data_IF_970502914421
#
_entry.id   IF_970502914421
#
_cell.length_a   1.000
_cell.length_b   1.000
_cell.length_c   1.000
_cell.angle_alpha   90.00
_cell.angle_beta   90.00
_cell.angle_gamma   90.00
#
_symmetry.space_group_name_H-M   'P 1'
#
loop_
_entity.id
_entity.type
_entity.pdbx_description
1 polymer ?
#
# COMPACT_ATOMS: atom_id res chain seq x y z
N UNK A 1 -1.70 2.70 -19.62
CA UNK A 1 -1.79 2.98 -18.35
C UNK A 1 -0.68 2.55 -18.03
N UNK A 2 -0.03 1.28 -17.80
CA UNK A 2 1.02 1.18 -17.10
C UNK A 2 2.32 2.29 -16.19
N UNK A 3 2.36 2.93 -17.83
CA UNK A 3 3.25 4.08 -17.61
C UNK A 3 2.79 5.63 -17.16
N UNK A 4 1.18 5.85 -16.93
CA UNK A 4 0.70 6.92 -16.21
C UNK A 4 0.47 6.47 -14.61
N UNK A 5 0.70 4.56 -14.67
CA UNK A 5 0.74 4.35 -12.84
C UNK A 5 2.43 4.48 -12.52
N UNK A 6 2.97 4.04 -13.27
CA UNK A 6 4.40 4.58 -13.13
C UNK A 6 4.80 6.25 -12.90
N UNK A 7 4.12 7.05 -13.56
CA UNK A 7 4.44 8.56 -13.21
C UNK A 7 3.79 8.86 -12.31
N UNK A 8 3.13 8.34 -11.87
CA UNK A 8 1.90 8.83 -10.47
C UNK A 8 2.53 8.84 -9.49
N UNK A 9 2.85 6.92 -9.49
CA UNK A 9 3.76 6.55 -7.84
C UNK A 9 5.03 7.23 -7.82
N UNK A 10 6.26 7.52 -9.01
CA UNK A 10 7.41 8.23 -9.02
C UNK A 10 6.75 9.60 -8.44
N UNK A 11 6.18 10.69 -9.20
CA UNK A 11 5.71 11.71 -8.77
C UNK A 11 5.27 11.94 -7.40
N UNK A 12 4.63 11.19 -6.86
CA UNK A 12 4.07 11.22 -5.23
C UNK A 12 4.82 10.79 -4.09
N UNK A 13 5.91 9.90 -4.90
CA UNK A 13 7.68 10.15 -3.63
C UNK A 13 6.90 9.51 -2.64
N UNK A 14 5.93 8.72 -2.45
CA UNK A 14 5.73 7.78 -1.33
C UNK A 14 6.12 6.19 -1.52
N UNK A 15 6.28 5.52 -0.17
CA UNK A 15 6.80 4.13 -0.47
C UNK A 15 5.53 3.36 -0.48
N UNK A 16 5.65 2.09 -1.13
CA UNK A 16 4.92 0.83 -1.29
C UNK A 16 4.98 -0.12 -0.73
N UNK A 17 4.11 -0.47 0.55
CA UNK A 17 4.09 -1.75 1.28
C UNK A 17 4.18 -2.91 0.98
N UNK A 18 4.85 -3.31 1.42
CA UNK A 18 4.91 -5.55 0.91
C UNK A 18 3.39 -6.35 1.42
N UNK A 19 2.69 -5.03 2.21
CA UNK A 19 1.21 -5.91 2.67
C UNK A 19 0.50 -4.70 3.08
N UNK A 20 -0.84 -5.14 3.31
CA UNK A 20 -1.91 -4.10 3.17
C UNK A 20 -1.83 -3.23 4.98
N UNK A 21 -1.50 -4.80 5.60
CA UNK A 21 -1.34 -4.35 7.41
C UNK A 21 -0.63 -2.94 7.56
N UNK A 22 0.56 -2.83 6.41
CA UNK A 22 1.47 -2.06 7.00
C UNK A 22 1.57 -0.15 6.15
N UNK A 23 0.45 -0.44 5.50
CA UNK A 23 0.10 0.71 5.01
C UNK A 23 -0.88 1.64 5.29
N UNK A 24 -0.75 2.84 5.21
CA UNK A 24 -1.40 4.55 5.80
C UNK A 24 -2.86 4.15 4.72
N UNK A 25 -2.65 3.90 3.73
CA UNK A 25 -3.99 4.34 2.65
C UNK A 25 -3.55 3.54 1.32
N UNK A 26 -4.52 3.45 1.02
CA UNK A 26 -4.93 2.35 -0.36
C UNK A 26 -4.52 3.90 -1.64
N UNK A 27 -3.68 2.97 -2.15
CA UNK A 27 -3.56 3.70 -3.35
C UNK A 27 -3.95 2.74 -5.08
N UNK A 28 -5.89 3.05 -5.07
CA UNK A 28 -6.49 2.43 -6.38
C UNK A 28 -5.85 3.37 -7.24
N UNK A 29 -6.38 2.86 -8.69
CA UNK A 29 -5.94 3.30 -9.94
C UNK A 29 -7.43 2.78 -11.39
N UNK A 30 -8.01 3.68 -11.43
CA UNK A 30 -9.21 3.55 -11.87
C UNK A 30 -9.07 4.16 -13.42
N UNK A 31 -8.94 3.29 -14.58
CA UNK A 31 -9.05 3.93 -16.38
C UNK A 31 -10.57 3.68 -16.57
N UNK A 32 -10.74 5.14 -16.68
CA UNK A 32 -12.14 5.29 -17.97
C UNK A 32 -11.76 4.89 -19.15
N UNK A 33 -12.56 3.66 -19.41
CA UNK A 33 -12.46 2.95 -20.57
C UNK A 33 -14.07 3.37 -21.29
N UNK A 34 -14.91 2.83 -20.45
CA UNK A 34 -16.26 2.95 -21.23
C UNK A 34 -16.80 5.22 -20.98
N UNK A 35 -17.74 5.21 -19.70
CA UNK A 35 -18.26 6.37 -19.21
C UNK A 35 -17.53 6.73 -18.05
N UNK A 36 -17.08 7.69 -17.95
CA UNK A 36 -16.84 8.15 -16.33
C UNK A 36 -17.57 7.57 -15.37
N UNK A 37 -18.67 7.99 -15.09
CA UNK A 37 -19.51 7.60 -14.54
C UNK A 37 -20.15 6.38 -13.96
N UNK A 38 -19.78 5.34 -14.95
CA UNK A 38 -20.17 3.99 -14.68
C UNK A 38 -18.63 3.07 -14.67
N UNK A 39 -17.59 3.75 -14.91
CA UNK A 39 -16.36 3.09 -14.67
C UNK A 39 -16.21 3.34 -12.87
N UNK A 40 -16.29 4.81 -12.71
CA UNK A 40 -16.11 4.77 -11.05
C UNK A 40 -17.25 4.62 -10.16
N UNK A 41 -18.45 4.63 -10.86
CA UNK A 41 -18.95 3.62 -9.48
C UNK A 41 -19.10 2.58 -9.53
N UNK A 42 -18.33 1.82 -10.79
CA UNK A 42 -17.82 0.03 -10.48
C UNK A 42 -16.63 -0.16 -9.75
N UNK A 43 -15.44 0.79 -9.83
CA UNK A 43 -14.32 1.07 -9.11
C UNK A 43 -15.01 1.24 -7.57
N UNK A 44 -16.12 2.53 -6.85
CA UNK A 44 -16.38 2.25 -5.57
C UNK A 44 -17.23 1.13 -5.02
N UNK A 45 -17.87 0.35 -5.83
CA UNK A 45 -18.39 -1.11 -5.79
C UNK A 45 -17.48 -1.70 -5.54
N UNK A 46 -16.41 -2.16 -5.88
CA UNK A 46 -15.23 -3.05 -5.85
C UNK A 46 -14.30 -2.73 -4.66
N UNK A 47 -14.22 -1.63 -4.52
CA UNK A 47 -13.14 -1.40 -3.37
C UNK A 47 -14.06 -0.83 -2.15
N UNK A 48 -15.43 -1.16 -1.89
CA UNK A 48 -16.42 -1.66 -0.87
C UNK A 48 -16.33 -2.80 -0.38
N UNK A 49 -16.35 -3.92 -1.29
CA UNK A 49 -16.46 -5.34 -1.21
C UNK A 49 -14.74 -5.57 -0.72
N UNK A 50 -13.83 -5.37 -1.43
CA UNK A 50 -12.04 -5.00 -0.81
C UNK A 50 -12.22 -4.68 0.95
N UNK A 51 -12.60 -3.38 1.02
CA UNK A 51 -12.63 -2.89 2.14
C UNK A 51 -13.50 -3.94 3.05
N UNK A 52 -14.43 -4.17 2.79
CA UNK A 52 -14.80 -5.33 3.73
C UNK A 52 -14.64 -6.66 4.35
N UNK A 53 -13.71 -7.35 3.33
CA UNK A 53 -13.43 -8.99 3.46
C UNK A 53 -12.13 -8.38 3.82
N UNK A 54 -11.57 -7.39 4.32
CA UNK A 54 -9.74 -7.42 4.53
C UNK A 54 -9.35 -6.26 5.80
N UNK A 55 -8.15 -6.57 6.21
CA UNK A 55 -7.47 -5.34 6.88
C UNK A 55 -7.82 -4.15 6.45
N UNK A 56 -7.87 -4.07 5.58
CA UNK A 56 -8.13 -2.66 4.53
C UNK A 56 -9.48 -1.95 4.88
N UNK A 57 -10.07 -2.25 5.91
CA UNK A 57 -11.87 -1.69 6.01
C UNK A 57 -11.38 -0.36 6.74
N UNK A 58 -10.45 0.12 7.50
CA UNK A 58 -10.33 1.63 8.27
C UNK A 58 -9.61 2.18 7.36
N UNK A 59 -8.81 1.78 6.51
CA UNK A 59 -7.74 2.67 5.20
C UNK A 59 -8.45 3.53 4.45
N UNK A 60 -8.18 4.34 4.17
CA UNK A 60 -8.62 6.04 3.49
C UNK A 60 -7.59 5.25 2.47
N UNK A 61 -8.85 5.79 1.30
CA UNK A 61 -8.45 5.22 -0.34
C UNK A 61 -8.55 6.54 -1.01
N UNK A 62 -7.02 6.76 -1.96
CA UNK A 62 -6.62 7.65 -3.12
C UNK A 62 -7.00 6.65 -3.92
N UNK A 63 -8.21 7.39 -4.69
CA UNK A 63 -8.52 6.82 -6.66
C UNK A 63 -8.01 7.46 -7.23
N UNK A 64 -7.00 7.40 -7.82
CA UNK A 64 -6.53 7.87 -9.10
C UNK A 64 -7.59 7.65 -10.71
N UNK A 65 -7.91 8.91 -10.76
CA UNK A 65 -9.13 8.42 -12.34
C UNK A 65 -8.63 8.37 -12.78
N UNK A 66 -8.14 7.66 -14.26
CA UNK A 66 -7.18 7.87 -15.63
C UNK A 66 -7.98 8.24 -16.94
N UNK A 67 -7.86 9.74 -17.43
CA UNK A 67 -8.84 10.05 -18.49
C UNK A 67 -7.55 9.73 -19.19
N UNK A 68 -7.90 9.12 -20.82
CA UNK A 68 -7.42 8.85 -21.57
C UNK A 68 -7.52 10.06 -22.58
N UNK A 69 -6.55 10.57 -23.29
CA UNK A 69 -6.86 12.04 -23.94
C UNK A 69 -5.01 12.18 -24.62
N UNK A 70 -5.41 13.11 -25.81
CA UNK A 70 -4.05 13.63 -26.37
C UNK A 70 -3.91 15.48 -25.86
N UNK A 71 -5.01 15.91 -25.58
CA UNK A 71 -5.75 16.90 -24.88
C UNK A 71 -5.87 17.28 -23.72
N UNK A 72 -4.19 18.33 -23.11
CA UNK A 72 -4.18 18.50 -21.75
C UNK A 72 -5.13 19.31 -21.24
N UNK A 73 -6.01 19.94 -22.13
CA UNK A 73 -6.85 20.90 -21.77
C UNK A 73 -8.08 19.96 -21.52
N UNK A 74 -8.22 19.11 -21.83
CA UNK A 74 -9.55 18.41 -21.63
C UNK A 74 -10.38 18.55 -20.52
N UNK A 75 -11.40 19.30 -20.69
CA UNK A 75 -12.35 19.46 -19.39
C UNK A 75 -12.71 18.35 -19.32
N UNK A 76 -12.43 17.83 -17.40
CA UNK A 76 -13.11 16.85 -16.78
C UNK A 76 -14.14 17.57 -15.43
N UNK A 77 -14.92 16.59 -15.27
CA UNK A 77 -15.65 16.63 -14.27
C UNK A 77 -14.90 16.67 -13.15
N UNK A 78 -15.03 16.77 -12.21
CA UNK A 78 -14.52 16.01 -10.61
C UNK A 78 -15.36 15.06 -10.37
N UNK A 79 -14.40 13.92 -10.01
CA UNK A 79 -15.18 12.58 -9.83
C UNK A 79 -15.74 12.41 -8.61
N UNK A 80 -15.02 13.49 -7.60
CA UNK A 80 -15.35 13.19 -6.01
C UNK A 80 -17.29 13.44 -5.88
N UNK A 81 -17.61 13.88 -6.73
CA UNK A 81 -19.20 14.59 -7.13
C UNK A 81 -20.18 13.22 -7.46
N UNK A 82 -19.55 12.07 -7.54
CA UNK A 82 -20.12 10.80 -7.52
C UNK A 82 -19.94 10.10 -6.76
N UNK A 83 -18.90 10.28 -5.70
CA UNK A 83 -18.56 9.26 -4.63
C UNK A 83 -19.22 9.76 -3.60
N UNK A 84 -19.87 9.00 -3.02
CA UNK A 84 -20.75 8.99 -1.83
C UNK A 84 -19.95 8.50 -0.56
N UNK A 85 -18.67 7.97 -0.59
CA UNK A 85 -18.38 7.18 0.33
C UNK A 85 -16.89 8.20 1.11
N UNK A 86 -17.24 8.43 2.44
CA UNK A 86 -16.39 9.48 3.35
C UNK A 86 -14.44 9.07 3.17
N UNK A 87 -14.60 7.72 3.16
CA UNK A 87 -13.54 7.23 2.99
C UNK A 87 -12.38 7.21 1.69
N UNK A 88 -13.45 7.26 0.39
CA UNK A 88 -12.65 7.54 -1.02
C UNK A 88 -12.61 8.96 -1.17
N UNK A 89 -11.41 9.14 -1.82
CA UNK A 89 -11.20 10.33 -2.47
C UNK A 89 -10.84 10.09 -3.79
N UNK A 90 -11.35 10.74 -4.26
CA UNK A 90 -10.83 10.45 -6.32
C UNK A 90 -9.76 11.96 -6.50
N UNK A 91 -8.63 11.54 -7.18
CA UNK A 91 -7.92 12.61 -8.10
C UNK A 91 -7.79 12.38 -9.47
N UNK A 92 -8.56 13.21 -10.67
CA UNK A 92 -8.29 12.96 -11.80
C UNK A 92 -6.94 13.19 -12.46
N UNK A 93 -6.68 12.49 -13.35
CA UNK A 93 -5.23 12.51 -14.25
C UNK A 93 -5.80 12.25 -15.66
N UNK A 94 -5.13 13.29 -16.60
CA UNK A 94 -5.12 13.07 -17.70
C UNK A 94 -4.10 12.52 -18.36
N UNK A 95 -4.08 11.44 -19.29
CA UNK A 95 -3.18 10.64 -19.49
C UNK A 95 -2.94 9.48 -21.16
N UNK A 96 -1.73 9.38 -21.93
CA UNK A 96 -1.63 8.73 -22.85
C UNK A 96 -0.94 7.51 -22.91
N UNK A 97 -0.85 7.05 -24.08
CA UNK A 97 0.35 5.71 -24.17
C UNK A 97 1.43 5.99 -23.43
N UNK A 98 1.50 7.28 -23.80
CA UNK A 98 2.95 7.64 -23.12
C UNK A 98 3.14 7.92 -21.61
N UNK A 99 2.74 8.03 -20.93
CA UNK A 99 2.17 8.18 -19.58
C UNK A 99 1.11 9.17 -18.97
N UNK A 100 1.75 9.94 -17.89
CA UNK A 100 1.03 11.20 -17.58
C UNK A 100 0.97 12.31 -18.38
N UNK A 101 0.27 13.04 -18.74
CA UNK A 101 0.20 14.35 -19.72
C UNK A 101 0.98 15.21 -18.78
N UNK A 102 1.85 15.85 -19.13
CA UNK A 102 2.31 17.32 -18.60
C UNK A 102 1.41 18.24 -18.62
N UNK A 103 0.76 18.32 -17.83
CA UNK A 103 -0.24 19.89 -17.69
C UNK A 103 -0.31 20.26 -16.43
N UNK A 104 -1.18 21.62 -15.89
CA UNK A 104 -1.09 22.20 -14.99
C UNK A 104 -2.08 21.26 -14.12
N UNK A 105 -3.74 20.37 -14.80
CA UNK A 105 -4.35 19.77 -14.13
C UNK A 105 -3.68 18.62 -12.79
N UNK A 106 -3.10 17.61 -14.09
CA UNK A 106 -2.12 16.74 -13.25
C UNK A 106 -0.83 17.34 -11.95
N UNK A 107 0.06 18.39 -12.38
CA UNK A 107 0.73 18.97 -11.65
C UNK A 107 -0.34 18.92 -9.86
N UNK A 108 -1.26 19.97 -10.45
CA UNK A 108 -2.54 20.67 -9.35
C UNK A 108 -2.99 19.75 -8.67
N UNK A 109 -3.34 18.38 -9.00
CA UNK A 109 -3.95 16.90 -8.53
C UNK A 109 -2.91 16.39 -7.47
N UNK A 110 -1.85 16.17 -8.51
CA UNK A 110 -0.90 15.30 -7.71
C UNK A 110 -0.15 16.16 -6.50
N UNK A 111 0.33 17.55 -6.56
CA UNK A 111 0.19 18.16 -5.36
C UNK A 111 -0.61 18.30 -5.06
N UNK A 112 -1.92 18.44 -4.36
CA UNK A 112 -2.75 18.45 -3.49
C UNK A 112 -2.48 16.95 -2.46
N UNK A 113 -2.82 16.16 -3.42
CA UNK A 113 -2.38 14.41 -2.63
C UNK A 113 -1.24 14.82 -2.16
N UNK A 114 -0.02 14.70 -2.45
CA UNK A 114 1.13 15.10 -1.84
C UNK A 114 1.29 15.91 -0.74
N UNK A 115 0.73 16.97 -0.92
CA UNK A 115 0.61 17.89 0.42
C UNK A 115 -0.73 17.40 2.34
N UNK A 116 -1.52 16.76 1.45
CA UNK A 116 -2.52 16.43 2.55
C UNK A 116 -2.01 14.98 2.74
N UNK A 117 -1.46 14.35 2.09
CA UNK A 117 -0.51 12.70 2.53
C UNK A 117 0.77 12.89 3.53
N UNK A 118 1.22 14.18 3.43
CA UNK A 118 2.72 14.61 3.85
C UNK A 118 1.72 15.49 5.55
N UNK A 119 0.78 16.29 5.85
CA UNK A 119 0.37 16.85 6.70
C UNK A 119 -0.34 15.81 7.67
N UNK A 120 -0.90 14.68 7.42
CA UNK A 120 -1.23 13.38 7.62
C UNK A 120 0.03 12.73 8.38
N UNK A 121 0.94 12.85 7.92
CA UNK A 121 2.22 12.10 7.55
C UNK A 121 2.11 10.31 6.94
N UNK A 122 0.66 10.06 6.24
CA UNK A 122 0.71 9.21 5.34
C UNK A 122 1.77 9.25 4.75
N UNK A 123 2.62 8.21 4.65
CA UNK A 123 4.04 7.62 4.05
C UNK A 123 4.00 6.34 3.29
N UNK A 124 3.34 5.49 3.61
CA UNK A 124 3.15 4.09 3.23
C UNK A 124 1.67 3.76 2.59
N UNK A 125 1.78 3.42 1.36
CA UNK A 125 0.59 2.46 0.47
C UNK A 125 0.33 1.74 -0.06
N UNK A 126 -0.62 1.04 0.43
CA UNK A 126 -0.90 -0.22 -0.77
C UNK A 126 -1.44 0.15 -2.20
N UNK A 127 -1.04 -0.59 -3.35
CA UNK A 127 -1.46 -0.51 -4.57
C UNK A 127 -2.43 -1.57 -4.65
N UNK A 128 -3.58 -1.22 -5.35
CA UNK A 128 -4.51 -2.22 -5.80
C UNK A 128 -4.41 -1.82 -7.27
N UNK A 129 -4.48 -2.85 -8.29
CA UNK A 129 -4.77 -2.70 -9.89
C UNK A 129 -6.10 -3.25 -10.10
N UNK A 130 -6.55 -2.79 -11.27
CA UNK A 130 -7.88 -3.31 -11.85
C UNK A 130 -6.73 -4.22 -12.61
N UNK A 131 -7.13 -5.78 -12.47
CA UNK A 131 -7.05 -7.02 -13.08
C UNK A 131 -7.50 -6.51 -14.35
N UNK A 132 -7.14 -6.99 -16.03
CA UNK A 132 -8.05 -6.61 -16.45
C UNK A 132 -9.03 -8.28 -16.67
N UNK A 133 -10.62 -7.51 -16.34
CA UNK A 133 -11.51 -8.21 -16.27
C UNK A 133 -12.36 -8.71 -15.50
N UNK A 134 -11.38 -8.92 -14.68
CA UNK A 134 -12.38 -9.99 -13.30
C UNK A 134 -12.06 -9.15 -11.63
N UNK A 135 -13.04 -9.05 -11.04
CA UNK A 135 -13.00 -8.21 -9.90
C UNK A 135 -13.08 -9.39 -8.89
N UNK A 136 -12.18 -10.27 -8.32
CA UNK A 136 -11.74 -10.89 -7.43
C UNK A 136 -11.00 -10.31 -6.56
N UNK A 137 -11.73 -10.31 -5.49
CA UNK A 137 -10.74 -9.70 -4.29
C UNK A 137 -9.52 -10.46 -3.96
N UNK A 138 -8.37 -10.02 -3.35
CA UNK A 138 -6.64 -10.56 -3.62
C UNK A 138 -6.87 -12.37 -2.85
N UNK A 139 -6.63 -13.01 -3.65
CA UNK A 139 -6.44 -14.55 -2.99
C UNK A 139 -5.90 -15.11 -1.78
N UNK A 140 -4.97 -13.89 -1.53
CA UNK A 140 -5.05 -13.64 -0.01
C UNK A 140 -5.81 -13.81 1.00
N UNK A 141 -6.67 -12.72 0.58
CA UNK A 141 -8.13 -13.77 1.64
C UNK A 141 -8.40 -14.60 1.63
N UNK A 142 -8.65 -15.56 0.69
CA UNK A 142 -9.39 -16.71 0.92
C UNK A 142 -8.58 -18.35 1.29
N UNK A 143 -7.52 -17.79 1.48
CA UNK A 143 -6.82 -19.00 2.61
C UNK A 143 -6.79 -18.66 3.86
N UNK A 144 -7.28 -18.24 4.60
CA UNK A 144 -7.85 -17.81 6.10
C UNK A 144 -8.78 -18.71 6.19
N UNK A 145 -9.78 -18.48 5.55
CA UNK A 145 -10.70 -18.98 5.76
C UNK A 145 -11.44 -20.62 6.16
N UNK A 146 -10.49 -21.37 6.62
CA UNK A 146 -10.61 -22.31 7.15
C UNK A 146 -11.35 -21.99 8.57
N UNK A 147 -11.94 -22.05 9.14
CA UNK A 147 -12.89 -21.82 10.44
C UNK A 147 -12.94 -23.41 10.61
N UNK A 148 -12.47 -23.88 11.48
CA UNK A 148 -13.68 -24.80 12.40
C UNK A 148 -14.57 -24.60 13.38
N UNK A 149 -16.03 -25.11 13.50
CA UNK A 149 -17.27 -24.19 13.84
C UNK A 149 -16.30 -23.69 15.74
N UNK A 150 -17.36 -22.52 16.20
CA UNK A 150 -17.47 -22.29 17.14
C UNK A 150 -18.06 -23.39 18.27
N UNK A 151 -17.62 -23.44 19.43
CA UNK A 151 -18.26 -22.47 20.36
C UNK A 151 -17.51 -21.94 21.83
N UNK A 152 -18.50 -20.88 22.11
CA UNK A 152 -18.16 -19.72 23.78
C UNK A 152 -18.74 -20.37 24.40
N UNK A 153 -18.49 -19.97 25.49
CA UNK A 153 -17.92 -19.34 26.33
C UNK A 153 -16.82 -18.89 27.09
N UNK A 154 -16.16 -17.82 27.93
CA UNK A 154 -14.70 -17.36 28.63
C UNK A 154 -15.18 -17.96 30.21
N UNK A 155 -14.11 -17.61 30.87
CA UNK A 155 -13.28 -16.67 31.10
C UNK A 155 -11.16 -17.26 31.68
N UNK A 156 -10.80 -16.29 31.92
CA UNK A 156 -9.32 -16.54 32.66
C UNK A 156 -8.12 -16.35 31.90
N UNK A 157 -7.90 -14.99 31.92
CA UNK A 157 -6.14 -14.41 32.34
C UNK A 157 -5.38 -15.63 31.77
N UNK A 158 -3.79 -15.24 30.75
CA UNK A 158 -2.81 -15.26 30.93
C UNK A 158 -2.45 -14.34 30.06
N UNK A 159 -1.58 -13.67 30.25
CA UNK A 159 -0.06 -13.22 29.77
C UNK A 159 0.54 -14.00 28.92
N UNK A 160 0.29 -13.74 27.76
CA UNK A 160 1.38 -14.33 26.67
C UNK A 160 2.35 -13.23 25.99
N UNK A 161 3.27 -12.70 26.15
CA UNK A 161 4.79 -11.89 25.29
C UNK A 161 4.89 -12.35 24.37
N UNK A 162 4.07 -12.51 22.91
CA UNK A 162 4.54 -12.83 21.79
C UNK A 162 6.10 -12.29 21.42
N UNK A 163 7.17 -12.79 21.05
CA UNK A 163 8.33 -12.68 20.80
C UNK A 163 7.90 -12.90 19.23
N UNK A 164 7.90 -11.44 18.65
CA UNK A 164 7.94 -11.60 17.27
C UNK A 164 8.93 -10.66 16.89
N UNK A 165 10.01 -10.96 17.10
CA UNK A 165 11.15 -9.63 16.94
C UNK A 165 12.29 -10.40 16.12
N UNK A 166 12.08 -11.51 15.35
CA UNK A 166 13.08 -12.01 14.59
C UNK A 166 13.23 -12.00 12.51
N UNK A 167 12.19 -11.42 12.22
CA UNK A 167 11.48 -12.20 11.00
C UNK A 167 11.88 -10.71 9.92
N UNK A 168 12.72 -9.66 10.26
CA UNK A 168 13.11 -8.92 9.21
C UNK A 168 14.34 -8.66 9.63
N UNK A 169 15.29 -9.45 9.51
CA UNK A 169 16.96 -8.89 9.66
C UNK A 169 17.41 -9.00 7.93
N UNK A 170 17.70 -8.03 7.06
CA UNK A 170 18.16 -7.72 6.45
C UNK A 170 19.47 -8.52 6.15
N UNK A 171 19.58 -9.45 5.04
CA UNK A 171 21.11 -9.71 4.61
C UNK A 171 22.20 -9.27 5.62
N UNK A 172 22.35 -7.84 5.09
CA UNK A 172 23.46 -6.97 6.00
C UNK A 172 23.43 -7.32 7.48
N UNK A 173 22.24 -7.12 7.82
CA UNK A 173 21.89 -7.13 9.63
C UNK A 173 22.50 -8.48 9.53
N UNK A 174 22.34 -9.33 9.36
CA UNK A 174 23.03 -10.67 9.46
C UNK A 174 24.13 -10.77 9.32
N UNK A 175 24.59 -10.45 8.03
CA UNK A 175 26.44 -10.37 8.10
C UNK A 175 27.15 -9.13 9.20
N UNK A 176 26.57 -8.42 9.68
CA UNK A 176 26.49 -7.40 10.34
C UNK A 176 27.00 -8.33 12.12
N UNK A 177 25.60 -8.82 12.37
CA UNK A 177 25.74 -9.75 13.66
C UNK A 177 26.84 -11.05 13.78
N UNK A 178 26.89 -11.76 11.98
CA UNK A 178 27.59 -12.75 12.30
C UNK A 178 29.14 -12.01 12.99
N UNK A 179 29.79 -11.29 12.15
CA UNK A 179 30.67 -10.53 12.18
C UNK A 179 31.12 -9.92 13.54
N UNK A 180 29.80 -9.31 13.92
CA UNK A 180 30.19 -9.13 15.94
C UNK A 180 30.26 -10.66 16.61
N UNK A 181 29.57 -11.13 16.21
CA UNK A 181 29.74 -12.63 17.54
C UNK A 181 31.26 -13.14 17.41
N UNK A 182 31.32 -13.29 15.59
CA UNK A 182 33.07 -13.79 15.86
C UNK A 182 34.10 -13.31 16.50
N UNK A 183 33.98 -11.31 16.28
CA UNK A 183 35.06 -10.89 17.33
C UNK A 183 34.51 -10.81 18.53
N UNK A 184 33.81 -11.23 18.62
CA UNK A 184 33.59 -11.33 20.76
C UNK A 184 33.93 -12.98 21.11
N UNK A 185 33.85 -13.84 20.21
CA UNK A 185 34.36 -14.71 20.29
C UNK A 185 36.34 -15.09 20.21
N UNK A 186 36.91 -14.56 19.31
CA UNK A 186 38.25 -13.98 18.94
C UNK A 186 38.43 -13.24 20.69
N UNK A 187 37.56 -12.06 21.02
CA UNK A 187 38.35 -11.32 22.15
C UNK A 187 38.26 -12.59 23.32
N UNK A 188 37.22 -13.47 23.74
CA UNK A 188 37.14 -13.64 24.50
C UNK A 188 37.96 -15.25 24.37
N UNK A 189 38.35 -15.82 23.81
CA UNK A 189 39.58 -16.78 23.51
C UNK A 189 40.55 -16.49 23.63
N UNK A 190 41.01 -14.50 23.33
CA UNK A 190 42.37 -14.06 24.04
C UNK A 190 42.87 -14.14 25.31
N UNK A 191 41.57 -13.67 26.05
CA UNK A 191 41.44 -13.41 27.02
C UNK A 191 41.97 -14.62 28.01
N UNK A 192 41.07 -15.57 27.53
CA UNK A 192 41.42 -17.16 28.14
C UNK A 192 42.57 -17.69 28.07
N UNK A 193 43.68 -16.92 26.81
CA UNK A 193 44.37 -17.33 26.54
C UNK A 193 45.78 -16.96 27.40
N UNK A 194 45.44 -15.72 27.25
CA UNK A 194 46.38 -14.79 28.35
C UNK A 194 45.78 -15.35 29.58
N UNK A 195 44.87 -15.65 30.32
CA UNK A 195 44.29 -15.59 31.57
C UNK A 195 45.03 -17.31 32.14
N UNK A 196 45.01 -18.06 31.33
CA UNK A 196 45.94 -19.42 31.34
C UNK A 196 47.12 -19.30 31.20
N UNK A 197 47.80 -18.24 30.79
CA UNK A 197 49.17 -18.32 30.61
C UNK A 197 49.75 -17.41 31.61
N UNK A 198 49.14 -17.06 33.02
CA UNK A 198 49.65 -17.04 34.37
C UNK A 198 49.36 -17.73 35.53
#
# INVERSE_FOLDING_TARGET
MDCAVHDFKKTLGLKEASSSQQCHFLLFFCPIISRAGTDIEAAVQYLNQVKASSYLSSLPVVMVVLHHTLDAEKPILDSNRVITSEDISAVDCLFNDNGLLTCQKNSNAISKIAKDLKSEKRTLYYCLKKDHENLHPPRDAENELLIPERPVPHPVQRRAISFCGLCDLSVNTIVVIVVAVVFVLIVLALIVIIYNKK
#
